data_IF_014376375573
#
_entry.id   IF_014376375573
#
_cell.length_a   1.000
_cell.length_b   1.000
_cell.length_c   1.000
_cell.angle_alpha   90.00
_cell.angle_beta   90.00
_cell.angle_gamma   90.00
#
_symmetry.space_group_name_H-M   'P 1'
#
loop_
_entity.id
_entity.type
_entity.pdbx_description
1 polymer ?
#
# COMPACT_ATOMS: atom_id res chain seq x y z
N UNK A 1 21.60 3.11 39.24
CA UNK A 1 19.95 2.80 39.40
C UNK A 1 19.24 1.77 37.94
N UNK A 2 18.94 0.15 38.51
CA UNK A 2 18.54 -0.60 37.59
C UNK A 2 17.01 -0.26 37.18
N UNK A 3 16.99 -0.06 36.41
CA UNK A 3 15.20 -0.06 35.48
C UNK A 3 14.51 -0.88 36.50
N UNK A 4 13.75 -0.51 36.71
CA UNK A 4 12.43 -1.55 37.23
C UNK A 4 11.57 -2.42 36.60
N UNK A 5 11.57 -3.36 36.36
CA UNK A 5 11.07 -4.09 35.65
C UNK A 5 9.74 -4.30 35.42
N UNK A 6 8.85 -3.03 35.79
CA UNK A 6 7.17 -2.82 35.95
C UNK A 6 6.96 -2.48 34.35
N UNK A 7 7.57 -1.52 33.85
CA UNK A 7 6.98 -0.52 32.19
C UNK A 7 7.16 -1.47 30.78
N UNK A 8 8.06 -2.53 31.13
CA UNK A 8 7.58 -3.43 30.06
C UNK A 8 6.36 -3.73 29.27
N UNK A 9 6.32 -3.50 28.24
CA UNK A 9 4.72 -3.86 27.82
C UNK A 9 5.32 -4.96 26.48
N UNK A 10 4.81 -6.25 26.76
CA UNK A 10 5.09 -6.93 25.34
C UNK A 10 3.35 -7.22 24.88
N UNK A 11 3.29 -7.11 23.28
CA UNK A 11 2.09 -7.54 22.53
C UNK A 11 2.11 -8.59 21.72
N UNK A 12 2.12 -9.47 21.94
CA UNK A 12 1.58 -10.53 20.18
C UNK A 12 0.56 -10.20 19.54
N UNK A 13 1.32 -9.61 18.11
CA UNK A 13 0.61 -9.76 17.22
C UNK A 13 0.58 -10.68 15.87
N UNK A 14 -1.08 -10.76 15.58
CA UNK A 14 -0.51 -12.00 13.98
C UNK A 14 -1.94 -11.49 12.91
N UNK A 15 -1.89 -11.85 12.10
CA UNK A 15 -3.21 -12.21 10.94
C UNK A 15 -2.90 -13.12 10.03
N UNK A 16 -4.13 -13.64 9.74
CA UNK A 16 -4.04 -14.80 8.56
C UNK A 16 -5.50 -14.08 7.44
N UNK A 17 -4.30 -13.93 6.61
CA UNK A 17 -5.86 -13.27 5.22
C UNK A 17 -6.01 -14.39 4.80
N UNK A 18 -6.83 -15.48 4.24
CA UNK A 18 -7.06 -16.43 3.23
C UNK A 18 -8.13 -16.00 2.18
N UNK A 19 -7.59 -16.01 0.74
CA UNK A 19 -8.55 -15.58 -0.19
C UNK A 19 -8.62 -16.97 -1.22
N UNK A 20 -9.83 -16.74 -1.83
CA UNK A 20 -10.32 -17.77 -2.61
C UNK A 20 -10.88 -16.85 -4.21
N UNK A 21 -10.39 -16.81 -5.32
CA UNK A 21 -10.67 -16.22 -6.49
C UNK A 21 -11.17 -17.35 -7.99
N UNK A 22 -11.85 -16.89 -8.34
CA UNK A 22 -12.36 -17.59 -9.63
C UNK A 22 -12.65 -16.10 -10.78
N UNK A 23 -11.67 -16.53 -12.12
CA UNK A 23 -12.00 -15.25 -13.08
C UNK A 23 -12.82 -15.93 -13.97
N UNK A 24 -13.91 -15.30 -14.39
CA UNK A 24 -14.71 -15.05 -15.40
C UNK A 24 -14.25 -14.60 -16.65
N UNK A 25 -14.88 -15.38 -17.67
CA UNK A 25 -14.84 -14.54 -19.37
C UNK A 25 -13.70 -14.11 -19.12
N UNK A 26 -12.31 -14.95 -18.92
CA UNK A 26 -10.91 -14.98 -19.20
C UNK A 26 -10.23 -16.02 -20.12
N UNK A 27 -11.50 -16.33 -20.94
CA UNK A 27 -10.74 -17.35 -21.90
C UNK A 27 -9.76 -18.07 -21.36
N UNK A 28 -9.75 -18.66 -20.05
CA UNK A 28 -8.52 -19.82 -19.28
C UNK A 28 -7.38 -19.30 -19.40
N UNK A 29 -7.39 -17.76 -19.69
CA UNK A 29 -5.65 -16.88 -19.29
C UNK A 29 -5.42 -16.94 -18.19
N UNK A 30 -6.21 -16.62 -17.25
CA UNK A 30 -6.44 -16.32 -15.95
C UNK A 30 -6.50 -18.05 -14.61
N UNK A 31 -5.85 -18.74 -13.77
CA UNK A 31 -5.88 -19.13 -12.90
C UNK A 31 -6.66 -19.38 -11.80
N UNK A 32 -7.86 -20.14 -11.53
CA UNK A 32 -8.57 -19.99 -10.42
C UNK A 32 -7.66 -20.67 -8.99
N UNK A 33 -8.34 -20.05 -7.79
CA UNK A 33 -7.38 -20.64 -6.94
C UNK A 33 -7.66 -20.02 -5.68
N UNK A 34 -6.77 -20.80 -4.29
CA UNK A 34 -6.47 -19.56 -2.82
C UNK A 34 -5.55 -19.75 -2.70
N UNK A 35 -4.97 -18.91 -1.99
CA UNK A 35 -3.69 -18.52 -1.96
C UNK A 35 -3.85 -17.79 -0.18
N UNK A 36 -3.19 -18.05 1.11
CA UNK A 36 -2.44 -16.49 2.00
C UNK A 36 -2.03 -15.48 1.67
N UNK A 37 -2.98 -14.75 1.35
CA UNK A 37 -2.51 -12.98 0.63
C UNK A 37 -1.53 -12.63 1.52
N UNK A 38 -2.03 -12.78 3.35
CA UNK A 38 -0.82 -12.23 4.20
C UNK A 38 -1.20 -13.34 5.63
N UNK A 39 0.44 -13.88 5.78
CA UNK A 39 0.01 -14.47 7.01
C UNK A 39 1.35 -13.92 7.82
N UNK A 40 1.37 -13.40 8.94
CA UNK A 40 2.14 -12.76 9.94
C UNK A 40 2.08 -12.90 11.16
N UNK A 41 2.91 -13.38 11.83
CA UNK A 41 3.19 -13.43 13.50
C UNK A 41 4.48 -12.06 13.60
N UNK A 42 4.04 -11.37 15.02
CA UNK A 42 4.93 -10.43 14.94
C UNK A 42 5.00 -9.82 16.60
N UNK A 43 5.85 -9.17 17.21
CA UNK A 43 5.57 -8.73 18.85
C UNK A 43 6.03 -7.25 18.59
N UNK A 44 4.83 -6.36 19.64
CA UNK A 44 4.95 -5.27 19.76
C UNK A 44 5.59 -5.14 21.19
N UNK A 45 6.46 -4.51 21.36
CA UNK A 45 6.90 -4.17 23.01
C UNK A 45 7.02 -2.40 22.70
N UNK A 46 6.96 -2.38 24.46
CA UNK A 46 6.36 -0.66 24.78
C UNK A 46 7.71 -0.56 26.32
N UNK A 47 8.22 0.56 26.09
CA UNK A 47 8.81 1.42 27.19
C UNK A 47 9.06 2.15 27.92
N UNK A 48 8.67 2.91 28.83
CA UNK A 48 8.20 4.50 28.48
C UNK A 48 8.07 5.29 27.17
N UNK A 49 8.67 5.99 26.81
CA UNK A 49 9.02 6.50 25.38
C UNK A 49 8.64 5.61 24.23
N UNK A 50 9.92 4.54 24.48
CA UNK A 50 10.20 3.99 23.19
C UNK A 50 9.22 2.43 22.75
N UNK A 51 9.15 2.14 21.80
CA UNK A 51 8.47 1.38 21.19
C UNK A 51 9.46 0.57 20.17
N UNK A 52 8.95 -0.82 20.06
CA UNK A 52 9.96 -1.67 19.14
C UNK A 52 8.71 -2.77 18.57
N UNK A 53 8.93 -3.05 16.99
CA UNK A 53 8.38 -3.68 16.30
C UNK A 53 8.51 -4.16 15.53
N UNK A 54 8.55 -6.01 15.41
CA UNK A 54 9.24 -7.07 14.28
C UNK A 54 8.16 -7.78 13.97
N UNK A 55 7.91 -8.33 12.78
CA UNK A 55 6.75 -8.60 11.95
C UNK A 55 7.87 -9.62 11.17
N UNK A 56 7.65 -10.70 11.11
CA UNK A 56 7.60 -12.06 9.95
C UNK A 56 6.26 -12.49 9.27
N UNK A 57 6.35 -12.38 8.14
CA UNK A 57 5.35 -12.83 6.94
C UNK A 57 5.96 -13.82 6.13
N UNK A 58 5.13 -14.74 6.18
CA UNK A 58 5.00 -15.83 5.14
C UNK A 58 4.01 -15.64 4.20
N UNK A 59 4.56 -15.32 2.60
CA UNK A 59 3.25 -15.31 1.38
C UNK A 59 4.48 -15.46 0.42
N UNK A 60 3.38 -16.72 -0.59
CA UNK A 60 3.94 -17.23 -1.85
C UNK A 60 5.18 -18.10 -1.75
N UNK A 61 5.21 -18.39 -0.57
CA UNK A 61 6.28 -19.90 -0.02
C UNK A 61 7.43 -19.15 0.08
N UNK A 62 7.91 -18.21 0.81
CA UNK A 62 8.61 -16.92 0.83
C UNK A 62 8.92 -16.68 2.56
N UNK A 63 9.52 -16.81 3.24
CA UNK A 63 9.85 -16.05 4.60
C UNK A 63 9.99 -14.68 4.21
N UNK A 64 9.61 -13.86 4.96
CA UNK A 64 10.48 -12.08 4.88
C UNK A 64 9.71 -11.45 6.13
N UNK A 65 10.67 -10.36 6.57
CA UNK A 65 10.61 -9.46 7.87
C UNK A 65 9.80 -8.76 6.96
N UNK A 66 8.79 -8.40 7.87
CA UNK A 66 7.67 -7.30 7.44
C UNK A 66 8.81 -5.75 8.47
N UNK A 67 7.49 -5.81 9.20
CA UNK A 67 8.01 -4.12 9.91
C UNK A 67 9.47 -4.90 10.70
N UNK A 68 9.87 -3.83 11.49
CA UNK A 68 11.52 -4.60 12.02
C UNK A 68 11.93 -2.96 12.10
N UNK A 69 11.50 -1.88 13.62
CA UNK A 69 11.66 -0.76 13.63
C UNK A 69 11.62 -0.72 15.04
N UNK A 70 12.70 0.76 15.90
CA UNK A 70 12.31 1.25 16.85
C UNK A 70 11.51 2.49 16.29
N UNK A 71 10.82 3.19 17.64
CA UNK A 71 10.74 4.36 17.61
C UNK A 71 10.31 4.96 19.03
N UNK A 72 10.65 6.24 18.74
CA UNK A 72 10.46 6.95 20.23
C UNK A 72 9.78 8.30 20.18
N UNK A 73 8.54 8.10 21.30
CA UNK A 73 7.69 9.05 20.88
C UNK A 73 7.47 10.61 22.19
N UNK A 74 7.43 11.58 21.96
CA UNK A 74 7.46 12.34 22.96
C UNK A 74 6.43 13.63 22.33
N UNK A 75 5.63 13.66 22.99
CA UNK A 75 4.03 14.24 22.64
C UNK A 75 3.64 13.87 21.27
N UNK A 76 3.86 14.74 20.69
CA UNK A 76 3.33 14.63 19.42
C UNK A 76 4.18 14.33 18.12
N UNK A 77 5.29 14.64 18.61
CA UNK A 77 6.78 14.28 18.07
C UNK A 77 7.20 12.72 17.57
N UNK A 78 7.38 11.58 16.73
CA UNK A 78 7.83 10.18 17.11
C UNK A 78 9.27 10.62 16.05
N UNK A 79 9.99 9.71 16.17
CA UNK A 79 10.82 9.54 15.52
C UNK A 79 11.52 8.08 14.99
N UNK A 80 11.25 7.54 13.82
CA UNK A 80 11.19 5.92 13.86
C UNK A 80 12.68 5.31 12.60
N UNK A 81 13.07 4.48 13.27
CA UNK A 81 14.62 3.71 12.92
C UNK A 81 14.16 2.39 12.62
N UNK A 82 14.53 2.16 10.97
CA UNK A 82 14.56 0.56 10.75
C UNK A 82 13.95 -0.07 9.52
N UNK A 83 13.30 -0.90 9.14
CA UNK A 83 12.32 -1.46 7.78
C UNK A 83 11.07 -1.10 8.55
N UNK A 84 10.77 -0.19 7.72
CA UNK A 84 8.96 0.28 7.30
C UNK A 84 8.31 0.79 6.37
N UNK A 85 7.12 1.06 6.44
CA UNK A 85 6.79 1.59 4.74
C UNK A 85 7.27 3.27 5.08
N UNK A 86 7.62 3.79 3.77
CA UNK A 86 7.72 4.83 3.30
C UNK A 86 6.23 5.67 3.68
N UNK A 87 6.09 7.38 4.04
CA UNK A 87 5.38 7.71 4.16
C UNK A 87 4.77 8.75 3.07
N UNK A 88 3.80 7.62 2.32
CA UNK A 88 3.84 7.98 0.85
C UNK A 88 2.01 8.46 0.24
N UNK A 89 1.45 7.07 0.70
CA UNK A 89 0.33 7.15 0.31
C UNK A 89 -0.90 6.92 1.24
N UNK A 90 -1.80 7.16 1.19
CA UNK A 90 -3.20 6.79 1.86
C UNK A 90 -3.34 4.99 2.35
N UNK A 91 -3.62 4.75 1.38
CA UNK A 91 -3.73 3.49 1.17
C UNK A 91 -2.89 2.28 1.46
N UNK A 92 -1.71 2.80 0.75
CA UNK A 92 -0.91 1.35 1.43
C UNK A 92 0.24 1.83 3.16
N UNK A 93 -0.48 2.32 3.76
CA UNK A 93 -0.03 2.83 5.27
C UNK A 93 -1.31 2.14 6.01
N UNK A 94 -2.70 1.80 5.54
CA UNK A 94 -3.44 1.06 5.84
C UNK A 94 -3.19 -0.27 6.18
N UNK A 95 -3.32 -1.21 6.85
CA UNK A 95 -3.07 -2.69 7.25
C UNK A 95 -4.11 -3.40 6.12
N UNK A 96 -2.96 -4.34 5.45
CA UNK A 96 -4.44 -4.94 4.39
C UNK A 96 -5.07 -5.83 5.04
N UNK A 97 -5.87 -6.15 6.55
CA UNK A 97 -7.18 -6.26 7.20
C UNK A 97 -8.27 -5.22 7.14
N UNK A 98 -7.25 -4.12 7.09
CA UNK A 98 -8.09 -3.04 7.14
C UNK A 98 -8.50 -2.35 5.42
N UNK A 99 -8.44 -3.02 4.58
CA UNK A 99 -8.60 -2.48 3.18
C UNK A 99 -9.82 -2.55 3.30
N UNK A 100 -10.39 -2.08 2.11
CA UNK A 100 -12.00 -2.30 1.85
C UNK A 100 -12.34 -3.73 0.93
N UNK A 101 -11.17 -3.71 -0.13
CA UNK A 101 -11.08 -4.97 -0.70
C UNK A 101 -9.78 -5.93 -0.80
N UNK A 102 -9.74 -6.91 -1.23
CA UNK A 102 -8.64 -7.55 -1.59
C UNK A 102 -7.32 -7.43 -1.57
N UNK A 103 -7.26 -6.59 -2.14
CA UNK A 103 -6.12 -5.66 -2.60
C UNK A 103 -5.87 -4.29 -2.89
N UNK A 104 -4.93 -3.41 -2.24
CA UNK A 104 -4.64 -2.02 -2.78
C UNK A 104 -4.93 -1.43 -4.18
N UNK A 105 -6.05 -0.25 -4.48
CA UNK A 105 -5.80 -0.16 -5.80
C UNK A 105 -4.45 -0.50 -6.90
N UNK A 106 -4.44 -0.53 -8.03
CA UNK A 106 -3.57 -1.00 -8.59
C UNK A 106 -2.64 0.07 -8.66
N UNK A 107 -2.92 1.11 -9.20
CA UNK A 107 -2.41 2.65 -8.55
C UNK A 107 -1.07 2.53 -7.54
N UNK A 108 -1.67 2.36 -6.08
CA UNK A 108 -1.31 2.25 -4.87
C UNK A 108 0.47 1.00 -5.20
N UNK A 109 -0.27 -0.19 -5.70
CA UNK A 109 0.41 -1.30 -6.14
C UNK A 109 1.41 -0.54 -7.11
N UNK A 110 1.21 0.00 -8.02
CA UNK A 110 2.22 -0.10 -9.08
C UNK A 110 3.44 1.11 -9.07
N UNK A 111 3.04 2.53 -7.84
CA UNK A 111 3.93 3.66 -7.49
C UNK A 111 4.29 3.12 -5.72
N UNK A 112 4.00 2.36 -5.09
CA UNK A 112 4.42 1.92 -4.06
C UNK A 112 5.67 1.54 -3.89
N UNK A 113 6.48 1.35 -3.39
CA UNK A 113 7.60 0.90 -2.88
C UNK A 113 7.05 -0.34 -1.55
N UNK A 114 7.64 -1.36 -1.16
CA UNK A 114 7.39 -2.19 -0.24
C UNK A 114 8.09 -1.43 0.72
N UNK A 115 8.42 -2.16 1.94
CA UNK A 115 9.18 -1.73 3.31
C UNK A 115 10.11 -1.44 2.72
N UNK A 116 11.35 -0.39 3.06
CA UNK A 116 13.05 -0.01 3.36
C UNK A 116 13.43 0.40 4.49
N UNK A 117 14.29 -0.02 4.64
CA UNK A 117 15.26 1.04 5.73
C UNK A 117 15.58 1.93 5.46
N UNK A 118 15.73 2.79 6.84
CA UNK A 118 15.45 4.17 7.02
C UNK A 118 14.66 4.54 8.12
N UNK A 119 15.06 6.15 7.84
CA UNK A 119 14.56 6.84 9.60
C UNK A 119 13.57 7.58 9.12
N UNK A 120 12.72 8.33 9.78
CA UNK A 120 11.85 9.51 9.59
C UNK A 120 11.56 9.84 10.88
N UNK A 121 10.90 11.47 10.81
CA UNK A 121 10.32 11.77 11.42
C UNK A 121 9.07 12.35 11.47
N UNK A 122 7.59 12.00 12.23
CA UNK A 122 6.47 12.01 12.52
C UNK A 122 6.06 13.75 13.32
N UNK A 123 5.51 14.54 12.71
CA UNK A 123 4.51 15.80 13.87
C UNK A 123 2.80 14.88 13.70
N UNK A 124 2.15 14.39 14.72
CA UNK A 124 0.88 14.16 14.80
C UNK A 124 0.02 14.59 16.04
N UNK A 125 0.09 16.22 14.99
CA UNK A 125 -1.53 16.99 15.62
C UNK A 125 -2.50 16.87 15.69
N UNK A 126 -3.63 17.07 16.03
CA UNK A 126 -5.20 16.63 15.98
C UNK A 126 -5.62 17.12 14.42
N UNK A 127 -5.30 18.30 14.10
CA UNK A 127 -5.64 19.19 12.90
C UNK A 127 -4.37 18.72 11.68
N UNK A 128 -3.06 18.82 12.03
CA UNK A 128 -1.98 18.74 10.95
C UNK A 128 -1.33 17.54 11.60
N UNK A 129 -0.57 16.61 10.60
CA UNK A 129 -0.11 15.57 9.83
C UNK A 129 1.02 16.04 9.39
N UNK A 130 2.35 15.81 9.97
CA UNK A 130 3.25 16.01 9.17
C UNK A 130 4.26 15.12 9.21
N UNK A 131 4.93 13.93 8.08
CA UNK A 131 6.05 12.77 8.00
C UNK A 131 6.93 13.18 6.79
N UNK A 132 8.09 12.58 7.59
CA UNK A 132 9.17 12.88 6.33
C UNK A 132 10.38 12.24 6.63
N UNK A 133 11.46 11.44 6.07
CA UNK A 133 11.87 10.20 6.35
C UNK A 133 13.24 9.88 5.00
N UNK A 134 14.03 9.44 5.58
CA UNK A 134 15.48 9.05 4.62
C UNK A 134 15.42 7.84 4.45
N UNK A 135 15.47 7.19 3.33
CA UNK A 135 15.10 5.44 2.91
C UNK A 135 16.11 5.41 2.25
N UNK A 136 16.68 4.03 2.26
CA UNK A 136 17.62 3.67 0.95
C UNK A 136 17.04 2.31 1.06
N UNK A 137 17.11 1.92 -0.56
CA UNK A 137 16.49 0.63 -1.92
C UNK A 137 16.65 -0.60 -0.93
N UNK A 138 17.09 -0.29 0.06
CA UNK A 138 17.00 -2.00 0.28
C UNK A 138 16.16 -2.26 1.73
N UNK A 139 15.19 -3.61 1.75
CA UNK A 139 14.78 -4.39 2.59
C UNK A 139 15.71 -5.39 3.52
N UNK A 140 15.32 -5.86 4.62
CA UNK A 140 16.40 -6.75 5.54
C UNK A 140 16.54 -8.04 4.68
N UNK A 141 15.44 -8.32 3.62
CA UNK A 141 15.30 -9.35 2.94
C UNK A 141 16.32 -9.70 1.85
N UNK A 142 16.84 -8.53 1.02
CA UNK A 142 17.84 -8.13 0.10
C UNK A 142 19.19 -7.49 0.66
N UNK A 143 20.12 -8.40 0.44
CA UNK A 143 21.54 -7.86 0.66
C UNK A 143 21.91 -7.57 -0.75
N UNK A 144 22.01 -6.68 -1.34
CA UNK A 144 23.01 -6.00 -2.46
C UNK A 144 23.82 -5.68 -2.67
N UNK A 145 24.82 -6.52 -3.59
CA UNK A 145 26.48 -6.72 -3.53
C UNK A 145 26.67 -4.90 -4.96
N UNK A 146 25.80 -3.96 -4.91
CA UNK A 146 25.65 -2.62 -5.38
C UNK A 146 25.35 -1.36 -4.67
N UNK A 147 26.13 -0.27 -5.44
CA UNK A 147 25.28 0.99 -4.64
C UNK A 147 24.08 1.33 -4.61
N UNK A 148 23.73 0.88 -3.74
CA UNK A 148 22.04 1.77 -3.22
C UNK A 148 21.59 2.75 -3.31
N UNK A 149 20.45 2.99 -4.50
CA UNK A 149 19.68 4.09 -4.40
C UNK A 149 19.05 4.76 -2.62
N UNK A 150 18.86 5.81 -3.01
CA UNK A 150 18.36 6.08 -1.75
C UNK A 150 16.76 7.07 -2.53
N UNK A 151 16.07 7.25 -1.12
CA UNK A 151 14.48 8.00 -1.00
C UNK A 151 14.70 9.67 -0.04
N UNK A 152 14.16 10.16 -0.43
CA UNK A 152 13.78 11.57 0.61
C UNK A 152 12.41 12.11 0.26
N UNK A 153 11.23 11.57 1.31
CA UNK A 153 10.18 11.42 1.26
C UNK A 153 9.48 12.80 2.34
N UNK A 154 8.06 13.21 1.94
CA UNK A 154 7.08 13.80 2.70
C UNK A 154 6.19 13.63 2.49
N UNK A 155 5.32 13.86 3.71
CA UNK A 155 3.44 13.55 3.87
C UNK A 155 2.81 14.96 4.32
N UNK A 156 2.53 15.61 3.98
CA UNK A 156 1.55 16.69 4.96
C UNK A 156 0.02 16.40 4.97
N UNK A 157 -0.36 16.08 5.89
CA UNK A 157 -2.21 16.42 6.13
C UNK A 157 -2.65 17.49 6.63
N UNK A 158 -4.19 17.89 6.08
CA UNK A 158 -4.67 18.43 6.71
C UNK A 158 -6.02 18.11 7.41
N UNK A 159 -6.54 18.07 8.71
CA UNK A 159 -7.61 17.33 9.16
C UNK A 159 -8.73 18.63 9.87
N UNK A 160 -9.21 19.12 8.60
CA UNK A 160 -10.14 20.39 9.59
C UNK A 160 -11.12 20.12 10.25
N UNK A 161 -11.87 18.62 10.15
CA UNK A 161 -12.99 17.97 11.16
C UNK A 161 -12.19 16.40 10.99
N UNK A 162 -12.00 16.72 12.88
CA UNK A 162 -11.57 15.46 12.93
C UNK A 162 -11.75 15.37 14.37
N UNK A 163 -13.18 14.07 14.64
CA UNK A 163 -13.87 14.04 15.32
C UNK A 163 -14.30 12.40 15.47
N UNK A 164 -14.90 11.98 16.85
CA UNK A 164 -15.44 10.82 16.62
C UNK A 164 -16.46 10.40 15.65
N UNK A 165 -16.62 9.62 14.83
CA UNK A 165 -17.28 9.46 13.28
C UNK A 165 -17.48 10.45 12.21
N UNK A 166 -16.39 11.12 12.37
CA UNK A 166 -16.78 12.65 11.52
C UNK A 166 -14.99 13.02 11.63
N UNK A 167 -14.46 12.64 10.15
CA UNK A 167 -13.43 13.07 9.40
C UNK A 167 -13.25 13.19 8.09
N UNK A 168 -12.29 14.82 7.96
CA UNK A 168 -12.54 15.15 6.64
C UNK A 168 -10.95 15.47 6.74
N UNK A 169 -9.74 14.81 5.97
CA UNK A 169 -8.71 14.50 5.79
C UNK A 169 -8.28 14.78 4.27
N UNK A 170 -7.26 15.46 3.44
CA UNK A 170 -6.91 16.15 3.08
C UNK A 170 -5.07 16.23 2.85
N UNK A 171 -4.55 15.43 2.19
CA UNK A 171 -2.85 15.17 1.91
C UNK A 171 -2.69 15.37 0.56
N UNK A 172 -0.91 15.64 0.93
CA UNK A 172 -0.29 15.56 -0.70
C UNK A 172 1.07 14.73 -0.08
N UNK A 173 1.89 14.26 -0.79
CA UNK A 173 2.88 13.99 -0.70
C UNK A 173 3.91 13.60 -1.77
N UNK A 174 5.05 13.49 -1.61
CA UNK A 174 6.22 13.75 -2.47
C UNK A 174 7.24 12.52 -2.08
N UNK A 175 7.45 12.19 -3.14
CA UNK A 175 9.16 10.99 -2.54
C UNK A 175 9.88 11.52 -4.22
N UNK A 176 11.27 11.63 -3.76
CA UNK A 176 12.50 11.78 -4.72
C UNK A 176 13.32 10.52 -4.24
N UNK A 177 13.68 9.66 -5.27
CA UNK A 177 14.48 8.19 -5.38
C UNK A 177 15.60 8.68 -6.30
N UNK A 178 16.41 8.24 -6.11
CA UNK A 178 17.60 7.81 -7.10
C UNK A 178 17.46 6.18 -7.21
N UNK A 179 17.61 5.73 -8.36
CA UNK A 179 17.84 4.35 -8.97
C UNK A 179 18.81 3.56 -7.86
N UNK A 180 18.91 2.27 -7.96
CA UNK A 180 20.21 1.23 -7.35
C UNK A 180 21.26 1.51 -8.81
N UNK A 181 22.52 1.84 -8.78
CA UNK A 181 23.70 1.68 -9.16
C UNK A 181 23.92 0.09 -9.38
N UNK A 182 23.45 -0.31 -10.82
CA UNK A 182 24.38 -2.20 -10.70
C UNK A 182 25.62 -1.81 -11.35
N UNK A 183 26.20 -2.91 -11.64
CA UNK A 183 27.80 -3.57 -11.76
C UNK A 183 27.74 -3.31 -12.92
N UNK A 184 28.63 -2.61 -13.92
CA UNK A 184 28.58 -2.55 -15.26
C UNK A 184 28.35 -3.50 -16.08
N UNK A 185 27.34 -3.38 -16.63
CA UNK A 185 26.77 -5.11 -17.83
C UNK A 185 25.16 -5.80 -17.15
N UNK A 186 25.22 -5.08 -16.09
CA UNK A 186 23.74 -5.67 -15.52
C UNK A 186 22.49 -5.45 -16.13
N UNK A 187 21.85 -6.10 -16.77
CA UNK A 187 20.14 -5.64 -17.19
C UNK A 187 19.45 -4.45 -17.08
N UNK A 188 19.30 -4.75 -15.12
CA UNK A 188 18.98 -3.59 -14.49
C UNK A 188 19.35 -2.48 -14.22
N UNK A 189 20.78 -1.92 -14.27
CA UNK A 189 21.62 -0.89 -14.36
C UNK A 189 20.40 0.08 -14.50
N UNK A 190 20.62 1.02 -13.44
CA UNK A 190 19.89 2.48 -13.38
C UNK A 190 18.38 2.31 -13.60
N UNK A 191 17.74 1.22 -13.11
CA UNK A 191 16.53 0.79 -13.78
C UNK A 191 14.87 1.47 -12.57
N UNK A 192 14.18 1.68 -12.74
CA UNK A 192 12.92 1.42 -12.55
C UNK A 192 11.87 0.73 -12.67
N UNK A 193 11.47 -0.20 -11.92
CA UNK A 193 10.39 -0.94 -12.24
C UNK A 193 9.03 -1.00 -11.62
N UNK A 194 7.97 -0.79 -12.27
CA UNK A 194 6.46 -0.50 -11.69
C UNK A 194 5.63 -1.68 -12.31
N UNK A 195 5.14 -2.29 -11.07
CA UNK A 195 4.06 -3.52 -11.60
C UNK A 195 2.84 -3.65 -10.72
N UNK A 196 1.78 -4.07 -11.01
CA UNK A 196 0.59 -4.40 -10.29
C UNK A 196 0.16 -5.77 -11.30
N UNK A 197 -0.45 -6.45 -10.19
CA UNK A 197 -1.42 -7.98 -10.39
C UNK A 197 -2.56 -7.49 -10.85
N UNK A 198 -3.04 -5.96 -10.52
CA UNK A 198 -4.25 -5.23 -10.87
C UNK A 198 -5.56 -5.87 -9.93
N UNK A 199 -6.65 -6.35 -9.54
CA UNK A 199 -7.47 -6.56 -8.77
C UNK A 199 -7.05 -7.50 -7.95
N UNK A 200 -6.42 -8.76 -8.06
CA UNK A 200 -6.51 -10.31 -7.51
C UNK A 200 -4.72 -10.82 -8.00
N UNK A 201 -4.47 -11.01 -6.55
CA UNK A 201 -3.16 -11.68 -6.49
C UNK A 201 -3.84 -13.36 -6.89
N UNK A 202 -4.02 -14.24 -7.26
CA UNK A 202 -4.66 -15.46 -7.10
C UNK A 202 -3.96 -16.04 -8.55
N UNK A 203 -3.87 -15.20 -9.59
CA UNK A 203 -2.71 -15.46 -10.41
C UNK A 203 -1.74 -14.42 -10.23
N UNK A 204 -0.82 -15.19 -10.12
CA UNK A 204 0.70 -14.26 -9.66
C UNK A 204 1.09 -13.46 -10.77
N UNK A 205 0.88 -13.31 -11.66
CA UNK A 205 0.94 -12.73 -13.07
C UNK A 205 0.60 -11.08 -12.74
N UNK A 206 1.63 -10.28 -13.84
CA UNK A 206 1.42 -8.78 -12.96
C UNK A 206 0.60 -8.26 -14.67
N UNK A 207 -0.99 -7.71 -14.49
CA UNK A 207 -1.37 -7.02 -15.35
C UNK A 207 -0.17 -5.46 -16.05
N UNK A 208 0.33 -4.94 -15.00
CA UNK A 208 1.02 -3.91 -15.66
C UNK A 208 2.38 -3.89 -14.96
N UNK A 209 3.07 -3.59 -16.14
CA UNK A 209 4.64 -4.13 -16.12
C UNK A 209 5.30 -2.96 -16.92
N UNK A 210 6.20 -1.79 -16.29
CA UNK A 210 6.74 -0.87 -16.96
C UNK A 210 7.81 -0.77 -16.36
N UNK A 211 9.27 -1.62 -17.45
CA UNK A 211 10.73 -0.75 -17.08
C UNK A 211 10.90 0.32 -17.81
N UNK A 212 11.75 0.78 -16.49
CA UNK A 212 12.18 2.40 -16.97
C UNK A 212 13.83 2.06 -16.98
N UNK A 213 14.68 2.36 -18.07
CA UNK A 213 15.78 1.97 -17.61
C UNK A 213 16.65 3.67 -18.20
N UNK A 214 17.78 3.39 -17.61
CA UNK A 214 18.82 4.69 -18.16
C UNK A 214 18.48 5.77 -16.98
N UNK A 215 17.71 5.18 -16.01
CA UNK A 215 17.49 6.76 -14.99
C UNK A 215 18.35 7.18 -13.97
N UNK A 216 18.15 8.32 -14.05
CA UNK A 216 18.88 9.42 -13.26
C UNK A 216 18.18 9.22 -11.35
N UNK A 217 17.01 9.92 -11.76
CA UNK A 217 16.07 9.94 -10.88
C UNK A 217 14.32 9.43 -10.58
N UNK A 218 13.74 9.25 -9.70
CA UNK A 218 12.59 9.60 -9.98
C UNK A 218 11.74 10.70 -9.14
N UNK A 219 10.57 11.30 -9.31
CA UNK A 219 9.90 11.99 -8.40
C UNK A 219 8.55 11.45 -8.35
N UNK A 220 8.25 11.07 -7.58
CA UNK A 220 6.78 10.57 -7.83
C UNK A 220 5.61 11.56 -6.74
N UNK A 221 4.80 11.97 -7.04
CA UNK A 221 3.53 13.00 -6.22
C UNK A 221 2.50 12.11 -5.90
N UNK A 222 1.63 12.43 -5.22
CA UNK A 222 0.04 12.00 -4.47
C UNK A 222 -0.69 13.05 -4.19
N UNK A 223 -1.74 13.14 -4.49
CA UNK A 223 -2.67 14.09 -3.59
C UNK A 223 -3.85 12.45 -2.96
N UNK A 224 -4.50 12.79 -1.94
CA UNK A 224 -5.54 12.12 -1.49
C UNK A 224 -6.11 12.62 -0.53
N UNK A 225 -7.50 12.85 -0.28
CA UNK A 225 -9.25 13.07 0.15
C UNK A 225 -9.44 11.82 0.96
N UNK A 226 -10.06 11.95 1.95
CA UNK A 226 -10.85 10.94 2.82
C UNK A 226 -12.03 11.34 3.84
N UNK A 227 -13.07 11.19 3.33
CA UNK A 227 -14.26 11.58 4.26
C UNK A 227 -15.10 10.54 5.07
N UNK A 228 -14.70 10.70 6.31
CA UNK A 228 -16.09 9.75 6.93
C UNK A 228 -16.95 10.58 7.67
N UNK A 229 -17.99 9.95 7.16
CA UNK A 229 -19.08 10.64 8.61
C UNK A 229 -20.19 9.34 8.77
N UNK A 230 -20.09 9.16 9.90
CA UNK A 230 -20.84 8.02 10.75
C UNK A 230 -20.96 6.99 9.98
N UNK A 231 -21.82 6.70 9.27
CA UNK A 231 -22.02 5.33 8.61
C UNK A 231 -21.24 5.44 7.08
N UNK A 232 -21.16 6.15 6.62
CA UNK A 232 -20.58 6.46 5.42
C UNK A 232 -18.72 6.75 5.07
N UNK A 233 -18.45 6.68 4.23
CA UNK A 233 -16.92 6.40 4.30
C UNK A 233 -16.71 6.58 2.49
N UNK A 234 -15.36 7.67 2.31
CA UNK A 234 -15.23 8.02 1.34
C UNK A 234 -13.53 8.43 1.03
N UNK A 235 -12.84 8.01 0.05
CA UNK A 235 -11.67 8.15 -0.20
C UNK A 235 -10.79 7.77 -1.56
N UNK A 236 -10.35 8.62 -1.73
CA UNK A 236 -9.05 8.69 -3.13
C UNK A 236 -7.90 9.25 -3.36
N UNK A 237 -7.59 8.41 -4.35
CA UNK A 237 -6.13 9.22 -4.30
C UNK A 237 -5.71 9.26 -6.00
N UNK A 238 -4.61 10.47 -6.21
CA UNK A 238 -4.26 10.30 -7.41
C UNK A 238 -2.69 10.37 -7.16
N UNK A 239 -2.01 9.55 -8.18
CA UNK A 239 -0.48 9.54 -7.82
C UNK A 239 0.11 9.49 -9.48
N UNK A 240 1.25 10.35 -9.37
CA UNK A 240 1.89 10.50 -10.93
C UNK A 240 3.39 10.15 -9.98
N UNK A 241 3.97 9.23 -11.19
CA UNK A 241 5.85 9.22 -11.08
C UNK A 241 6.48 9.73 -12.44
N UNK A 242 7.39 10.83 -12.33
CA UNK A 242 8.32 10.86 -13.40
C UNK A 242 9.55 10.45 -13.24
N UNK A 243 10.08 9.89 -13.65
CA UNK A 243 11.62 9.60 -13.97
C UNK A 243 12.45 10.17 -15.27
N UNK A 244 13.14 10.80 -14.65
CA UNK A 244 14.28 11.64 -15.42
C UNK A 244 15.35 10.88 -16.01
N UNK A 245 15.52 10.38 -17.28
CA UNK A 245 16.61 9.62 -17.56
C UNK A 245 18.12 10.68 -17.99
N UNK A 246 18.81 9.93 -18.77
CA UNK A 246 19.94 10.36 -19.34
C UNK A 246 20.10 10.74 -20.15
N UNK A 247 20.79 11.64 -20.88
CA UNK A 247 20.81 12.53 -21.99
C UNK A 247 20.76 11.36 -23.09
N UNK A 248 19.84 11.90 -24.27
CA UNK A 248 19.81 10.94 -25.19
C UNK A 248 18.16 10.21 -24.85
N UNK A 249 17.64 10.24 -23.79
CA UNK A 249 16.83 9.39 -23.63
C UNK A 249 15.68 10.16 -23.21
N UNK A 250 14.36 9.99 -23.34
CA UNK A 250 13.13 10.99 -23.09
C UNK A 250 12.03 10.38 -21.80
N UNK A 251 12.23 11.39 -21.08
CA UNK A 251 11.83 11.63 -19.64
C UNK A 251 10.38 10.46 -19.35
N UNK A 252 10.53 9.86 -18.77
CA UNK A 252 9.20 8.86 -18.76
C UNK A 252 7.95 9.65 -17.53
N UNK A 253 6.91 9.42 -17.66
CA UNK A 253 5.78 9.65 -16.56
C UNK A 253 4.26 8.67 -16.97
N UNK A 254 4.47 8.15 -15.48
CA UNK A 254 2.97 7.04 -15.50
C UNK A 254 2.28 7.76 -14.04
N UNK A 255 0.62 7.63 -14.68
CA UNK A 255 0.10 8.08 -13.17
C UNK A 255 -1.63 7.39 -13.04
N UNK A 256 -1.96 7.54 -12.38
CA UNK A 256 -3.21 7.17 -12.05
C UNK A 256 -3.88 7.57 -11.12
N UNK A 257 -4.77 7.06 -10.49
CA UNK A 257 -5.50 6.99 -9.25
C UNK A 257 -6.72 6.19 -8.77
N UNK A 258 -7.62 6.53 -7.95
CA UNK A 258 -8.90 5.82 -7.69
C UNK A 258 -9.59 6.39 -7.28
N UNK A 259 -11.16 6.22 -6.88
CA UNK A 259 -12.28 6.80 -5.84
C UNK A 259 -12.98 5.45 -5.11
N UNK A 260 -12.81 5.04 -4.02
CA UNK A 260 -14.09 3.90 -3.31
C UNK A 260 -14.63 5.16 -1.99
N UNK A 261 -15.77 4.20 -2.37
CA UNK A 261 -17.12 4.38 -1.08
C UNK A 261 -17.15 3.28 -0.49
N UNK A 262 -18.09 3.42 0.92
CA UNK A 262 -18.36 2.41 1.30
C UNK A 262 -19.37 2.71 2.36
N UNK A 263 -20.65 1.84 2.89
CA UNK A 263 -21.41 2.34 3.84
C UNK A 263 -22.01 1.43 4.63
N UNK A 264 -21.67 1.55 6.16
CA UNK A 264 -22.10 1.08 6.31
C UNK A 264 -23.94 0.34 7.04
N UNK A 265 -24.41 -0.79 6.52
CA UNK A 265 -26.04 -1.32 7.02
C UNK A 265 -26.06 -1.19 8.26
N UNK A 266 -25.19 -1.71 8.63
CA UNK A 266 -24.90 -2.01 10.51
C UNK A 266 -23.79 -1.47 11.08
N UNK A 267 -23.28 -1.19 12.00
CA UNK A 267 -22.25 -0.11 12.70
C UNK A 267 -22.91 1.10 12.98
N UNK A 268 -21.15 1.94 13.79
CA UNK A 268 -21.89 2.93 14.18
C UNK A 268 -20.75 3.76 13.56
N UNK A 269 -19.92 3.47 13.48
CA UNK A 269 -18.67 4.15 12.49
C UNK A 269 -17.38 3.87 11.94
N UNK A 270 -16.59 4.71 10.69
CA UNK A 270 -15.33 4.04 10.27
C UNK A 270 -14.40 4.09 11.75
N UNK A 271 -13.25 3.02 11.39
CA UNK A 271 -11.94 3.95 12.12
C UNK A 271 -11.34 4.45 11.45
N UNK A 272 -10.17 5.48 12.35
CA UNK A 272 -8.98 6.17 11.48
C UNK A 272 -7.50 5.54 12.32
N UNK A 273 -6.96 5.19 12.08
CA UNK A 273 -5.14 5.23 12.44
C UNK A 273 -4.87 6.67 13.04
N UNK A 274 -4.68 7.58 13.70
CA UNK A 274 -4.26 8.50 13.71
C UNK A 274 -2.43 8.88 13.55
N UNK A 275 -2.08 7.54 14.24
CA UNK A 275 -0.36 7.57 14.19
C UNK A 275 -0.19 7.28 12.65
N UNK A 276 -0.94 6.94 11.80
CA UNK A 276 -0.07 6.94 10.59
C UNK A 276 -1.41 7.80 9.56
N UNK A 277 -1.92 8.36 10.03
CA UNK A 277 -3.01 9.30 9.00
C UNK A 277 -3.70 8.13 8.28
N UNK A 278 -4.37 7.05 8.49
CA UNK A 278 -4.51 6.49 7.17
C UNK A 278 -6.15 5.69 7.50
N UNK A 279 -6.47 5.29 6.87
CA UNK A 279 -8.36 4.84 6.92
C UNK A 279 -8.33 3.17 7.81
N UNK A 280 -9.10 2.95 9.26
CA UNK A 280 -9.16 2.03 9.89
C UNK A 280 -10.36 0.90 9.18
N UNK A 281 -10.83 0.30 9.77
CA UNK A 281 -11.74 -0.71 9.74
C UNK A 281 -13.20 -0.28 10.10
N UNK A 282 -14.29 -0.45 10.00
CA UNK A 282 -15.52 -0.07 10.84
C UNK A 282 -15.23 -0.39 12.41
N UNK A 283 -15.75 0.18 13.27
CA UNK A 283 -15.68 0.11 14.79
C UNK A 283 -16.67 -0.81 15.25
N UNK A 284 -16.57 -2.10 15.82
CA UNK A 284 -17.02 -3.43 16.61
C UNK A 284 -17.46 -4.22 15.24
N UNK A 285 -19.02 -4.52 15.54
CA UNK A 285 -19.48 -5.84 14.45
C UNK A 285 -20.12 -4.73 13.28
N UNK A 286 -20.07 -4.99 12.21
CA UNK A 286 -20.73 -3.91 10.56
C UNK A 286 -20.70 -4.94 9.79
N UNK A 287 -21.80 -4.42 9.04
CA UNK A 287 -21.96 -4.96 7.69
C UNK A 287 -21.82 -4.24 6.62
N UNK A 288 -20.85 -3.65 5.79
CA UNK A 288 -20.78 -3.09 4.92
C UNK A 288 -20.83 -3.58 3.21
N UNK A 289 -20.93 -2.19 3.05
CA UNK A 289 -21.37 -2.45 1.21
C UNK A 289 -19.87 -1.23 0.81
N UNK A 290 -19.17 -1.39 -0.35
CA UNK A 290 -18.48 -0.90 -0.84
C UNK A 290 -18.45 -0.77 -2.80
N UNK A 291 -17.44 0.03 -3.05
CA UNK A 291 -17.54 0.51 -4.31
C UNK A 291 -16.50 1.05 -4.44
N UNK A 292 -15.24 0.53 -5.44
CA UNK A 292 -14.54 1.38 -6.21
C UNK A 292 -14.44 1.40 -7.91
N UNK A 293 -13.34 2.43 -7.82
CA UNK A 293 -13.46 2.47 -9.12
C UNK A 293 -11.72 3.15 -9.34
N UNK A 294 -10.99 2.43 -10.31
CA UNK A 294 -9.93 2.71 -10.35
C UNK A 294 -9.18 2.67 -11.92
N UNK A 295 -7.89 3.59 -11.99
CA UNK A 295 -7.58 4.19 -13.36
C UNK A 295 -6.48 3.85 -13.11
N UNK A 296 -5.45 3.31 -14.50
CA UNK A 296 -3.89 3.17 -14.10
C UNK A 296 -3.12 3.23 -15.55
N UNK A 297 -2.11 3.94 -15.91
CA UNK A 297 -1.40 4.19 -17.41
C UNK A 297 -0.28 4.35 -16.95
N UNK A 298 0.76 3.11 -17.61
CA UNK A 298 1.80 3.50 -17.32
C UNK A 298 2.59 3.39 -18.52
N UNK A 299 1.54 3.46 -19.40
CA UNK A 299 2.73 3.88 -21.21
C UNK A 299 3.17 5.26 -21.47
N UNK A 300 3.73 5.39 -22.10
CA UNK A 300 4.69 6.46 -22.45
C UNK A 300 5.14 6.62 -23.70
N UNK A 301 4.86 6.36 -25.01
CA UNK A 301 5.07 6.45 -26.31
C UNK A 301 6.31 7.43 -26.71
N UNK A 302 6.35 8.54 -26.36
CA UNK A 302 7.62 9.18 -26.21
C UNK A 302 8.69 8.88 -25.36
N UNK A 303 8.61 8.06 -24.18
CA UNK A 303 9.89 7.48 -23.81
C UNK A 303 9.82 5.91 -24.35
N UNK A 304 9.24 5.69 -24.95
CA UNK A 304 9.25 3.90 -25.61
C UNK A 304 8.84 3.26 -24.61
N UNK A 305 8.47 3.54 -23.74
CA UNK A 305 7.87 2.62 -21.96
C UNK A 305 6.80 2.13 -22.35
N UNK A 306 6.38 1.35 -22.71
CA UNK A 306 4.82 0.38 -22.61
C UNK A 306 4.38 -0.33 -21.60
N UNK A 307 4.32 0.24 -20.46
CA UNK A 307 3.97 -0.48 -19.27
C UNK A 307 2.64 -1.15 -18.99
N UNK A 308 1.45 -0.66 -20.26
CA UNK A 308 0.06 -0.94 -20.04
C UNK A 308 -0.45 -0.26 -19.07
N UNK A 309 -1.71 -0.01 -18.90
CA UNK A 309 -2.93 0.59 -18.94
C UNK A 309 -4.34 -0.61 -18.48
N UNK A 310 -4.65 -0.17 -17.53
CA UNK A 310 -6.13 -0.69 -16.81
C UNK A 310 -6.93 0.24 -16.26
N UNK A 311 -8.60 0.33 -16.38
CA UNK A 311 -9.61 0.64 -15.83
C UNK A 311 -10.13 -0.71 -14.85
N UNK A 312 -10.43 -0.40 -13.84
CA UNK A 312 -11.80 -1.78 -13.05
C UNK A 312 -12.42 -0.76 -12.73
N UNK A 313 -13.35 -1.58 -12.21
CA UNK A 313 -14.43 -1.34 -11.04
C UNK A 313 -15.12 -2.17 -10.44
N UNK A 314 -14.85 -2.20 -9.25
CA UNK A 314 -15.13 -3.26 -7.98
C UNK A 314 -16.25 -2.75 -7.24
N UNK A 315 -17.18 -3.96 -7.09
CA UNK A 315 -18.32 -4.05 -5.81
C UNK A 315 -18.09 -5.47 -4.59
N UNK A 316 -18.41 -4.97 -3.58
CA UNK A 316 -17.73 -5.40 -2.55
C UNK A 316 -18.49 -5.13 -1.18
N UNK A 317 -19.10 -6.66 -0.48
CA UNK A 317 -19.70 -6.62 0.91
C UNK A 317 -18.35 -7.30 1.73
N UNK A 318 -18.65 -6.57 3.09
CA UNK A 318 -17.36 -6.46 4.10
C UNK A 318 -18.52 -7.24 5.34
N UNK A 319 -18.08 -8.37 5.69
CA UNK A 319 -18.65 -8.77 7.00
C UNK A 319 -17.83 -8.96 8.05
N UNK A 320 -17.65 -7.24 9.35
CA UNK A 320 -16.80 -7.81 10.84
C UNK A 320 -17.75 -8.25 11.61
N UNK A 321 -17.18 -9.79 11.80
CA UNK A 321 -17.70 -10.58 13.14
C UNK A 321 -17.50 -9.79 14.51
N UNK A 322 -16.51 -9.37 14.42
CA UNK A 322 -15.83 -8.52 15.87
C UNK A 322 -14.24 -8.05 15.20
N UNK A 323 -13.70 -7.69 16.45
CA UNK A 323 -12.18 -7.16 16.51
C UNK A 323 -11.48 -8.22 15.45
N UNK A 324 -11.41 -9.04 15.61
CA UNK A 324 -10.82 -10.36 15.21
C UNK A 324 -11.13 -11.15 14.23
N UNK A 325 -12.47 -11.14 13.68
CA UNK A 325 -12.63 -11.76 12.35
C UNK A 325 -13.40 -11.50 11.65
N UNK A 326 -13.28 -11.27 10.16
CA UNK A 326 -14.38 -10.84 9.23
C UNK A 326 -14.03 -11.78 8.07
N UNK A 327 -15.21 -11.45 7.02
CA UNK A 327 -15.41 -11.88 5.90
C UNK A 327 -15.56 -10.98 4.73
N UNK A 328 -15.03 -11.16 3.80
CA UNK A 328 -15.47 -10.41 2.48
C UNK A 328 -15.66 -11.15 1.18
N UNK A 329 -16.48 -10.22 0.59
CA UNK A 329 -16.91 -11.02 -0.81
C UNK A 329 -17.19 -9.67 -1.77
N UNK A 330 -15.89 -9.63 -3.02
CA UNK A 330 -15.78 -8.78 -4.11
C UNK A 330 -16.33 -9.28 -5.34
N UNK A 331 -16.74 -8.47 -5.99
CA UNK A 331 -17.02 -8.63 -7.56
C UNK A 331 -15.72 -7.27 -8.24
N UNK A 332 -14.86 -7.57 -9.11
CA UNK A 332 -13.96 -7.13 -9.75
C UNK A 332 -14.53 -7.02 -11.69
N UNK A 333 -14.51 -6.23 -12.32
CA UNK A 333 -14.82 -5.74 -14.05
C UNK A 333 -13.74 -5.25 -14.33
N UNK A 334 -12.40 -6.15 -14.77
CA UNK A 334 -11.31 -5.22 -15.31
C UNK A 334 -11.30 -5.00 -17.09
N UNK A 335 -11.11 -3.96 -17.09
CA UNK A 335 -10.92 -3.33 -18.53
C UNK A 335 -9.42 -3.05 -18.67
N UNK A 336 -8.90 -4.45 -19.52
CA UNK A 336 -7.73 -4.05 -20.22
C UNK A 336 -7.61 -2.90 -21.30
N UNK A 337 -6.38 -1.79 -20.77
CA UNK A 337 -6.18 -0.97 -22.30
C UNK A 337 -4.86 -1.54 -23.07
N UNK A 338 -4.45 -0.70 -23.59
CA UNK A 338 -3.34 -1.00 -24.68
C UNK A 338 -1.86 -1.48 -23.74
N UNK A 339 -1.59 -2.06 -24.24
CA UNK A 339 -0.06 -3.12 -24.21
C UNK A 339 -0.07 -3.43 -22.96
N UNK A 340 -0.65 -4.08 -22.34
CA UNK A 340 -1.05 -5.59 -21.15
C UNK A 340 -0.44 -6.28 -21.78
N UNK A 341 0.64 -6.96 -21.83
CA UNK A 341 1.63 -8.33 -21.99
C UNK A 341 0.81 -9.47 -21.71
N UNK A 342 0.99 -10.14 -23.00
CA UNK A 342 0.61 -11.92 -22.21
C UNK A 342 -1.03 -11.83 -22.58
N UNK A 343 -1.67 -10.79 -22.17
CA UNK A 343 -3.31 -10.81 -21.85
C UNK A 343 -4.17 -10.44 -22.96
N UNK A 344 -5.09 -11.23 -23.14
CA UNK A 344 -6.24 -10.09 -24.50
C UNK A 344 -6.63 -8.85 -23.99
N UNK A 345 -7.07 -8.28 -24.75
CA UNK A 345 -7.40 -6.96 -24.90
C UNK A 345 -8.98 -7.03 -24.22
N UNK A 346 -9.16 -8.26 -24.34
CA UNK A 346 -10.91 -8.49 -23.34
C UNK A 346 -10.95 -8.18 -21.94
N UNK A 347 -12.21 -7.88 -21.98
CA UNK A 347 -12.68 -7.17 -20.40
C UNK A 347 -12.89 -9.01 -19.79
N UNK A 348 -12.74 -9.07 -18.79
CA UNK A 348 -12.49 -10.15 -17.42
C UNK A 348 -13.31 -9.55 -16.29
N UNK A 349 -13.57 -10.58 -15.55
CA UNK A 349 -14.18 -10.17 -13.79
C UNK A 349 -13.34 -11.77 -13.01
N UNK A 350 -13.48 -10.83 -12.30
CA UNK A 350 -12.72 -11.90 -10.52
C UNK A 350 -13.99 -11.94 -9.76
N UNK A 351 -14.76 -12.93 -9.35
CA UNK A 351 -15.45 -12.76 -7.75
C UNK A 351 -14.14 -13.46 -7.12
N UNK A 352 -14.05 -12.46 -5.71
CA UNK A 352 -13.64 -13.30 -4.73
C UNK A 352 -13.89 -13.00 -3.32
N UNK A 353 -13.10 -14.31 -2.63
CA UNK A 353 -14.09 -14.68 -0.95
C UNK A 353 -12.63 -14.21 -0.35
N UNK A 354 -12.75 -13.31 1.06
CA UNK A 354 -11.50 -13.25 1.97
C UNK A 354 -11.99 -14.28 3.56
N UNK A 355 -11.44 -15.17 3.81
CA UNK A 355 -11.85 -14.84 5.60
C UNK A 355 -10.60 -14.39 5.99
N UNK A 356 -10.71 -13.64 7.08
CA UNK A 356 -9.26 -12.63 8.00
C UNK A 356 -9.48 -12.89 9.25
N UNK A 357 -8.84 -13.44 9.86
CA UNK A 357 -8.31 -13.46 11.33
C UNK A 357 -6.69 -12.78 11.93
N UNK A 358 -7.45 -11.94 12.90
CA UNK A 358 -6.49 -10.72 13.65
C UNK A 358 -6.21 -11.38 14.89
N UNK A 359 -5.35 -11.16 15.43
CA UNK A 359 -4.68 -11.34 16.75
C UNK A 359 -4.76 -10.24 17.95
#
# INVERSE_FOLDING_TARGET
>A
QHPVAGDLKCKLTGRMLMDGGVYLKNDNLFGNGTEFNDLRLGVKATYQNWSMKMEVGYVGNKVSIKDAFAAYTSGKHIIQVGQFYEPFTLDMLCSTYDLRFHQSPGIVLALTNGRRMGTSYTYNGKHYYASGGFFTDSDLGNVKNISQGYAIDGRLVYRPVNEEGKLLHIGAAVVYRTPDSALPGDEDENTFIYKSPGVSTIDNRNLIYAKVDHAKYQLKQGVELMIAHQRFFLQGEYIRTMVKREQNFTNYAGHGGYVQCSWLLTGRQYGYDEALACPGRPVGRALELCGRFNILDMNNEEAGVWGGAQKDFSLGVNYYMNKHIGMKLAYSWVMPGKHIKEISDKNFSVVQLRFQMIL
#
